data_IF_201242286381
#
_entry.id   IF_201242286381
#
_cell.length_a   1.000
_cell.length_b   1.000
_cell.length_c   1.000
_cell.angle_alpha   90.00
_cell.angle_beta   90.00
_cell.angle_gamma   90.00
#
_symmetry.space_group_name_H-M   'P 1'
#
loop_
_entity.id
_entity.type
_entity.pdbx_description
1 polymer ?
#
# COMPACT_ATOMS: atom_id res chain seq x y z
N UNK A 1 -0.48 -31.05 19.39
CA UNK A 1 -0.64 -29.52 18.57
C UNK A 1 -1.86 -29.22 19.91
N UNK A 2 -1.41 -28.84 20.78
CA UNK A 2 -2.04 -27.75 21.72
C UNK A 2 -3.41 -27.17 21.50
N UNK A 3 -4.84 -27.66 21.83
CA UNK A 3 -5.97 -26.82 21.60
C UNK A 3 -6.24 -25.58 22.51
N UNK A 4 -4.93 -25.35 23.31
CA UNK A 4 -5.04 -24.34 24.34
C UNK A 4 -4.49 -22.89 23.58
N UNK A 5 -3.76 -22.83 22.76
CA UNK A 5 -3.56 -21.43 21.96
C UNK A 5 -4.90 -21.21 21.06
N UNK A 6 -5.23 -21.92 21.01
CA UNK A 6 -6.53 -21.42 19.79
C UNK A 6 -7.84 -20.89 21.09
N UNK A 7 -8.15 -21.36 21.62
CA UNK A 7 -8.89 -21.05 22.77
C UNK A 7 -8.69 -19.99 23.45
N UNK A 8 -6.88 -19.27 23.63
CA UNK A 8 -6.65 -18.62 24.54
C UNK A 8 -7.10 -16.90 23.40
N UNK A 9 -6.78 -17.55 22.17
CA UNK A 9 -7.16 -16.31 20.53
C UNK A 9 -8.42 -15.97 21.03
N UNK A 10 -9.10 -16.99 20.96
CA UNK A 10 -10.54 -16.51 20.84
C UNK A 10 -10.91 -15.60 21.95
N UNK A 11 -11.00 -16.27 22.92
CA UNK A 11 -10.68 -15.37 24.25
C UNK A 11 -10.22 -13.94 24.47
N UNK A 12 -9.15 -13.84 23.80
CA UNK A 12 -8.29 -12.32 23.12
C UNK A 12 -9.29 -11.31 22.42
N UNK A 13 -9.35 -12.04 20.95
CA UNK A 13 -9.88 -11.42 20.11
C UNK A 13 -11.74 -10.98 20.16
N UNK A 14 -12.74 -12.20 21.08
CA UNK A 14 -13.62 -11.86 21.97
C UNK A 14 -13.73 -10.50 22.83
N UNK A 15 -12.53 -10.51 23.72
CA UNK A 15 -12.58 -9.48 24.30
C UNK A 15 -12.07 -8.27 23.98
N UNK A 16 -11.22 -8.42 22.74
CA UNK A 16 -10.77 -6.65 22.09
C UNK A 16 -12.13 -6.39 21.46
N UNK A 17 -12.93 -7.14 21.02
CA UNK A 17 -14.43 -6.92 20.24
C UNK A 17 -15.44 -6.22 21.60
N UNK A 18 -15.19 -6.78 22.51
CA UNK A 18 -16.16 -6.07 23.66
C UNK A 18 -15.88 -4.75 24.52
N UNK A 19 -14.53 -4.56 23.87
CA UNK A 19 -14.13 -3.17 24.61
C UNK A 19 -13.40 -2.05 23.54
N UNK A 20 -14.49 -2.40 22.31
CA UNK A 20 -14.09 -0.88 21.51
C UNK A 20 -15.67 0.33 21.70
N UNK A 21 -14.40 0.93 21.89
CA UNK A 21 -15.19 2.51 22.89
C UNK A 21 -15.18 3.65 21.73
N UNK A 22 -14.03 3.60 20.62
CA UNK A 22 -14.00 4.46 19.39
C UNK A 22 -14.64 4.41 18.12
N UNK A 23 -15.12 5.09 17.91
CA UNK A 23 -15.47 4.86 15.87
C UNK A 23 -14.04 4.63 15.12
N UNK A 24 -14.16 3.75 14.22
CA UNK A 24 -13.40 3.48 13.25
C UNK A 24 -12.47 5.32 12.73
N UNK A 25 -11.52 5.68 12.60
CA UNK A 25 -10.61 6.50 12.42
C UNK A 25 -10.01 5.93 10.71
N UNK A 26 -10.50 6.63 9.90
CA UNK A 26 -9.16 6.29 8.42
C UNK A 26 -8.20 7.21 8.33
N UNK A 27 -6.99 6.62 7.82
CA UNK A 27 -5.58 7.63 8.12
C UNK A 27 -5.72 8.75 7.31
N UNK A 28 -6.47 9.11 6.73
CA UNK A 28 -6.80 10.67 5.77
C UNK A 28 -8.56 10.55 5.46
N UNK A 29 -9.13 11.72 4.91
CA UNK A 29 -10.00 12.18 4.65
C UNK A 29 -10.24 11.86 2.78
N UNK A 30 -10.83 11.75 2.27
CA UNK A 30 -10.63 11.77 1.24
C UNK A 30 -10.94 12.73 0.00
N UNK A 31 -11.14 14.10 0.91
CA UNK A 31 -11.18 15.63 -0.10
C UNK A 31 -9.54 16.36 -0.36
N UNK A 32 -8.54 15.35 0.57
CA UNK A 32 -7.24 15.98 0.05
C UNK A 32 -6.86 15.84 -1.25
N UNK A 33 -5.82 16.04 -1.91
CA UNK A 33 -5.35 15.88 -2.85
C UNK A 33 -4.20 14.63 -2.83
N UNK A 34 -4.25 13.76 -4.25
CA UNK A 34 -3.81 12.08 -4.31
C UNK A 34 -2.77 11.98 -3.64
N UNK A 35 -0.97 13.78 -3.75
CA UNK A 35 -0.13 13.42 -3.02
C UNK A 35 -0.22 13.83 -1.30
N UNK A 36 -0.88 14.31 -0.99
CA UNK A 36 -1.26 14.21 0.54
C UNK A 36 -1.68 13.31 0.90
N UNK A 37 -2.53 12.14 0.28
CA UNK A 37 -2.96 10.62 0.53
C UNK A 37 -1.58 9.66 0.60
N UNK A 38 -1.19 9.96 -0.31
CA UNK A 38 0.05 9.18 -1.07
C UNK A 38 0.99 9.15 0.83
N UNK A 39 1.16 10.43 0.23
CA UNK A 39 2.35 10.94 1.86
C UNK A 39 1.52 10.72 3.12
N UNK A 40 0.52 10.55 3.23
CA UNK A 40 -0.33 9.80 4.48
C UNK A 40 -0.19 8.77 4.91
N UNK A 41 0.00 7.70 3.70
CA UNK A 41 0.08 6.47 3.82
C UNK A 41 1.79 6.29 3.77
N UNK A 42 2.73 7.14 3.78
CA UNK A 42 3.99 6.78 3.43
C UNK A 42 4.98 7.04 4.63
N UNK A 43 3.77 8.31 5.35
CA UNK A 43 4.21 8.41 7.00
C UNK A 43 3.78 7.34 7.91
N UNK A 44 3.08 7.04 7.53
CA UNK A 44 2.68 5.30 8.44
C UNK A 44 3.29 4.34 7.97
N UNK A 45 4.20 4.13 7.13
CA UNK A 45 5.32 3.25 6.82
C UNK A 45 6.60 3.52 7.21
N UNK A 46 6.72 5.05 7.98
CA UNK A 46 8.26 5.46 8.58
C UNK A 46 8.75 6.33 7.45
N UNK A 47 8.04 6.71 6.44
CA UNK A 47 8.95 7.36 5.67
C UNK A 47 9.32 9.00 6.20
N UNK A 48 10.51 9.50 5.44
CA UNK A 48 10.56 11.17 5.51
C UNK A 48 9.69 11.84 4.37
N UNK A 49 9.19 10.80 3.14
CA UNK A 49 8.95 11.23 2.39
C UNK A 49 8.82 11.09 0.84
N UNK A 50 7.84 11.47 -0.15
CA UNK A 50 7.73 10.68 -1.94
C UNK A 50 8.34 11.17 -2.73
N UNK A 51 8.88 10.79 -3.39
CA UNK A 51 9.44 11.28 -5.06
C UNK A 51 8.37 10.86 -5.87
N UNK A 52 8.15 11.19 -7.08
CA UNK A 52 7.42 11.29 -7.98
C UNK A 52 8.26 11.14 -9.20
N UNK A 53 7.86 10.65 -10.00
CA UNK A 53 8.73 9.83 -11.41
C UNK A 53 7.98 11.60 -12.36
N UNK A 54 8.63 12.07 -13.52
CA UNK A 54 7.92 12.62 -14.35
C UNK A 54 6.70 12.39 -14.82
N UNK A 55 6.49 10.37 -15.26
CA UNK A 55 5.44 10.20 -15.58
C UNK A 55 4.34 10.13 -14.32
N UNK A 56 4.81 9.86 -13.52
CA UNK A 56 3.72 10.33 -11.84
C UNK A 56 3.20 11.27 -11.93
N UNK A 57 3.50 12.33 -11.75
CA UNK A 57 3.33 13.77 -11.98
C UNK A 57 2.27 13.85 -12.99
N UNK A 58 2.69 13.40 -14.30
CA UNK A 58 1.38 13.47 -15.63
C UNK A 58 0.45 12.82 -15.21
N UNK A 59 0.29 11.93 -14.23
CA UNK A 59 0.06 11.08 -14.64
C UNK A 59 -1.51 11.55 -13.27
N UNK A 60 -0.83 12.06 -12.20
CA UNK A 60 -1.83 12.71 -10.93
C UNK A 60 -2.04 14.18 -11.55
N UNK A 61 -1.66 14.47 -12.15
CA UNK A 61 -2.06 16.07 -12.75
C UNK A 61 -3.54 15.78 -13.59
N UNK A 62 -3.52 14.71 -14.40
CA UNK A 62 -4.45 13.68 -15.52
C UNK A 62 -5.50 13.83 -14.47
N UNK A 63 -5.14 12.67 -13.63
CA UNK A 63 -6.64 12.71 -12.42
C UNK A 63 -6.85 13.54 -11.97
N UNK A 64 -6.24 14.48 -11.27
CA UNK A 64 -7.09 15.42 -10.83
C UNK A 64 -8.02 16.40 -11.77
N UNK A 65 -7.53 16.23 -13.57
CA UNK A 65 -8.34 17.47 -14.33
C UNK A 65 -9.68 16.21 -14.48
N UNK A 66 -9.26 15.51 -14.02
CA UNK A 66 -10.94 14.37 -14.45
C UNK A 66 -11.62 13.88 -13.29
N UNK A 67 -11.43 14.67 -12.20
CA UNK A 67 -12.11 14.48 -10.90
C UNK A 67 -11.98 13.24 -10.37
N UNK A 68 -11.09 12.45 -10.31
CA UNK A 68 -10.61 11.36 -9.49
C UNK A 68 -9.73 11.34 -8.26
N UNK A 69 -9.77 12.70 -8.00
CA UNK A 69 -9.36 13.34 -7.00
C UNK A 69 -9.79 12.44 -5.62
N UNK A 70 -10.71 12.39 -5.53
CA UNK A 70 -11.90 11.69 -4.55
C UNK A 70 -11.66 10.58 -3.74
N UNK A 71 -10.82 9.98 -4.95
CA UNK A 71 -10.39 8.12 -4.74
C UNK A 71 -9.77 7.87 -3.74
N UNK A 72 -9.89 6.80 -3.14
CA UNK A 72 -8.68 5.77 -2.58
C UNK A 72 -7.88 5.73 -3.16
N UNK A 73 -6.50 5.61 -2.14
CA UNK A 73 -5.23 5.10 -2.22
C UNK A 73 -5.01 3.69 -2.34
N UNK A 74 -4.48 3.22 -2.98
CA UNK A 74 -4.22 1.46 -3.17
C UNK A 74 -2.39 1.59 -3.30
N UNK A 75 -1.59 1.18 -2.55
CA UNK A 75 -0.05 1.30 -2.74
C UNK A 75 0.32 0.01 -3.48
N UNK A 76 0.99 0.01 -4.07
CA UNK A 76 1.27 -1.16 -4.84
C UNK A 76 2.86 -1.45 -4.80
N UNK A 77 3.49 -1.90 -3.36
CA UNK A 77 4.64 -2.16 -3.46
C UNK A 77 5.23 -3.31 -2.84
N UNK A 78 6.39 -4.01 -2.91
CA UNK A 78 7.14 -4.95 -2.28
C UNK A 78 6.35 -5.30 -0.78
N UNK A 79 6.02 -6.41 -0.79
CA UNK A 79 5.07 -6.88 0.95
C UNK A 79 6.48 -7.31 1.85
N UNK A 80 7.42 -7.18 1.43
CA UNK A 80 8.42 -7.91 2.51
C UNK A 80 9.58 -6.57 3.41
N UNK A 81 9.21 -5.29 3.08
CA UNK A 81 9.68 -4.45 4.29
C UNK A 81 8.28 -3.07 3.87
N UNK A 82 8.58 -2.56 4.66
CA UNK A 82 7.95 -0.90 4.79
C UNK A 82 8.03 -0.05 3.62
N UNK A 83 9.58 -0.12 3.17
CA UNK A 83 10.08 0.88 2.27
C UNK A 83 10.22 -0.16 0.99
N UNK A 84 10.65 0.83 -0.30
CA UNK A 84 10.57 0.11 -1.74
C UNK A 84 11.63 -0.98 -1.64
N UNK A 85 12.35 -1.27 -0.87
CA UNK A 85 13.39 -2.21 -0.63
C UNK A 85 13.14 -3.03 0.20
N UNK A 86 13.26 -4.60 -0.29
CA UNK A 86 12.66 -5.75 0.12
C UNK A 86 13.30 -6.20 0.79
N UNK A 87 14.72 -5.87 1.13
CA UNK A 87 15.89 -6.49 2.18
C UNK A 87 15.95 -5.49 3.46
N UNK A 88 14.99 -4.01 3.54
CA UNK A 88 14.95 -3.61 4.43
C UNK A 88 14.23 -4.36 5.60
N UNK A 89 14.63 -5.27 6.58
CA UNK A 89 13.42 -6.32 7.30
C UNK A 89 13.49 -5.14 8.75
N UNK A 90 12.16 -5.59 9.61
CA UNK A 90 12.12 -4.91 10.49
C UNK A 90 10.71 -3.80 10.29
N UNK A 91 11.29 -2.67 11.01
CA UNK A 91 10.39 -1.25 10.83
C UNK A 91 11.87 0.05 10.63
N UNK A 92 11.81 -0.50 9.00
CA UNK A 92 12.91 0.76 8.64
C UNK A 92 12.18 2.14 8.72
N UNK A 93 12.90 3.33 9.10
CA UNK A 93 12.39 4.39 9.06
C UNK A 93 13.45 5.27 8.69
N UNK A 94 12.86 6.91 7.77
CA UNK A 94 13.61 7.68 7.03
C UNK A 94 14.11 7.67 6.09
N UNK A 95 13.51 6.57 5.58
CA UNK A 95 13.07 6.40 3.96
C UNK A 95 12.44 6.93 2.87
N UNK A 96 13.30 7.88 1.83
CA UNK A 96 12.08 8.30 1.11
C UNK A 96 11.54 7.52 -0.26
N UNK A 97 9.99 7.24 -0.34
CA UNK A 97 9.33 6.56 -1.12
C UNK A 97 9.11 6.91 -2.21
N UNK A 98 9.68 6.11 -3.50
CA UNK A 98 9.98 6.32 -4.62
C UNK A 98 8.61 6.03 -5.79
N UNK A 99 8.12 6.60 -6.55
CA UNK A 99 6.68 6.60 -6.96
C UNK A 99 7.31 6.29 -8.71
N UNK A 100 6.85 5.54 -9.47
CA UNK A 100 7.37 5.62 -10.50
C UNK A 100 6.37 5.37 -11.84
N UNK A 101 4.66 5.10 -11.49
CA UNK A 101 3.30 5.35 -12.02
C UNK A 101 2.74 5.48 -11.57
N UNK A 102 1.41 5.92 -11.66
CA UNK A 102 0.21 5.93 -11.33
C UNK A 102 -0.79 5.28 -12.19
N UNK A 103 -1.40 4.47 -11.48
CA UNK A 103 -2.50 4.08 -12.58
C UNK A 103 -3.98 4.05 -11.56
N UNK A 104 -5.37 4.42 -12.62
CA UNK A 104 -6.21 4.46 -11.79
C UNK A 104 -7.36 3.08 -12.29
N UNK A 105 -8.21 2.36 -11.51
CA UNK A 105 -8.65 1.33 -11.32
C UNK A 105 -10.39 2.23 -11.53
N UNK A 106 -10.79 2.58 -11.92
CA UNK A 106 -12.24 3.69 -11.84
C UNK A 106 -12.99 2.47 -11.37
N UNK A 107 -13.44 1.51 -12.42
CA UNK A 107 -14.18 0.33 -12.24
C UNK A 107 -14.20 0.00 -10.68
N UNK A 108 -12.77 -0.04 -10.00
CA UNK A 108 -13.28 -0.42 -8.87
C UNK A 108 -13.10 0.45 -7.56
N UNK A 109 -12.93 1.60 -7.72
CA UNK A 109 -13.16 2.95 -7.21
C UNK A 109 -11.65 2.97 -6.43
N UNK A 110 -10.63 3.10 -6.95
CA UNK A 110 -9.10 3.44 -6.45
C UNK A 110 -8.24 3.80 -7.58
N UNK A 111 -7.43 4.54 -6.80
CA UNK A 111 -5.95 4.97 -7.56
C UNK A 111 -4.84 4.28 -7.21
N UNK A 112 -3.82 4.01 -7.46
CA UNK A 112 -2.90 2.78 -7.06
C UNK A 112 -1.39 3.33 -7.65
N UNK A 113 -0.65 4.07 -6.96
CA UNK A 113 0.95 4.39 -7.29
C UNK A 113 1.71 3.11 -7.15
N UNK A 114 2.26 2.73 -8.28
CA UNK A 114 3.53 1.85 -8.50
C UNK A 114 4.54 2.15 -7.70
N UNK A 115 5.04 2.03 -6.62
CA UNK A 115 6.25 2.11 -5.74
C UNK A 115 7.47 1.14 -6.16
N UNK A 116 8.66 1.49 -6.74
CA UNK A 116 9.76 0.61 -7.16
C UNK A 116 9.77 -0.04 -8.60
N UNK A 117 10.07 -0.63 -8.43
CA UNK A 117 10.18 -2.09 -9.38
C UNK A 117 9.35 -3.01 -9.72
N UNK A 118 7.86 -3.02 -8.83
CA UNK A 118 7.20 -3.88 -8.87
C UNK A 118 6.72 -4.51 -10.01
N UNK A 119 6.96 -5.78 -10.11
CA UNK A 119 6.58 -6.61 -11.08
C UNK A 119 4.58 -6.68 -11.13
N UNK A 120 4.27 -6.17 -11.99
CA UNK A 120 2.62 -7.00 -12.21
C UNK A 120 2.22 -7.68 -12.99
N UNK A 121 3.10 -8.57 -13.53
CA UNK A 121 3.46 -9.94 -14.83
C UNK A 121 3.91 -10.77 -13.65
N UNK A 122 3.73 -12.01 -13.75
CA UNK A 122 4.59 -12.97 -13.36
C UNK A 122 4.74 -13.50 -14.23
N UNK A 123 6.53 -13.80 -14.17
CA UNK A 123 7.06 -14.16 -15.70
C UNK A 123 7.17 -16.38 -15.00
N UNK A 124 6.87 -16.71 -16.22
CA UNK A 124 7.12 -18.28 -16.68
C UNK A 124 8.76 -19.32 -15.55
N UNK A 125 8.45 -19.66 -15.12
CA UNK A 125 9.34 -20.39 -14.41
C UNK A 125 10.35 -20.96 -15.60
N UNK A 126 11.64 -21.31 -15.67
CA UNK A 126 12.73 -22.28 -16.13
C UNK A 126 12.55 -23.84 -16.45
N UNK A 127 11.90 -24.21 -14.95
CA UNK A 127 11.49 -25.83 -14.80
C UNK A 127 10.24 -25.84 -15.59
N UNK A 128 9.57 -25.23 -16.34
CA UNK A 128 8.80 -25.58 -17.16
C UNK A 128 9.17 -25.79 -18.55
N UNK A 129 10.38 -25.20 -19.07
CA UNK A 129 10.95 -25.64 -20.61
C UNK A 129 11.99 -26.43 -21.00
N UNK A 130 11.77 -27.24 -19.71
CA UNK A 130 12.82 -28.27 -20.32
C UNK A 130 12.30 -29.59 -20.19
N UNK A 131 10.56 -29.60 -20.27
CA UNK A 131 10.10 -30.94 -20.50
C UNK A 131 10.33 -31.68 -22.10
N UNK A 132 11.21 -31.74 -22.45
CA UNK A 132 10.97 -32.36 -23.55
C UNK A 132 12.26 -32.89 -23.85
#
# INVERSE_FOLDING_TARGET
MNQSCLVELGIAVQKACENVTQPLKFLYPLDISIKEKIEAIARSYGASGVEYSEQAEKQIEMYNKQGFSGLPICMAKTQYSFSDNASAKGAPSGFILSIRDVRASIGAGFIYPLVGTMSTMSGLPKALLLRD
#
